data_IF_353496891177
#
_entry.id   IF_353496891177
#
_cell.length_a   1.000
_cell.length_b   1.000
_cell.length_c   1.000
_cell.angle_alpha   90.00
_cell.angle_beta   90.00
_cell.angle_gamma   90.00
#
_symmetry.space_group_name_H-M   'P 1'
#
loop_
_entity.id
_entity.type
_entity.pdbx_description
1 polymer ?
#
# COMPACT_ATOMS: atom_id res chain seq x y z
N UNK A 1 -23.13 -11.00 -5.38
CA UNK A 1 -22.97 -10.87 -6.84
C UNK A 1 -22.62 -12.14 -7.41
N UNK A 2 -23.53 -13.38 -7.92
CA UNK A 2 -22.88 -14.27 -8.95
C UNK A 2 -21.89 -13.95 -9.98
N UNK A 3 -20.89 -13.58 -10.23
CA UNK A 3 -20.11 -13.29 -11.64
C UNK A 3 -19.64 -13.86 -12.08
N UNK A 4 -20.32 -14.32 -13.53
CA UNK A 4 -19.84 -14.99 -14.29
C UNK A 4 -18.28 -14.63 -15.36
N UNK A 5 -17.96 -13.92 -14.29
CA UNK A 5 -15.95 -13.21 -14.87
C UNK A 5 -15.34 -13.89 -14.48
N UNK A 6 -14.45 -14.09 -15.88
CA UNK A 6 -13.14 -15.10 -15.54
C UNK A 6 -12.37 -14.49 -14.53
N UNK A 7 -12.13 -13.55 -14.38
CA UNK A 7 -10.69 -12.40 -14.17
C UNK A 7 -11.08 -12.73 -12.33
N UNK A 8 -10.38 -12.72 -11.79
CA UNK A 8 -10.11 -12.77 -10.18
C UNK A 8 -9.02 -12.27 -9.44
N UNK A 9 -9.26 -11.67 -8.63
CA UNK A 9 -8.31 -11.14 -7.75
C UNK A 9 -8.41 -11.56 -5.96
N UNK A 10 -7.55 -12.67 -5.83
CA UNK A 10 -7.83 -13.53 -4.78
C UNK A 10 -6.84 -12.44 -3.91
N UNK A 11 -7.34 -12.58 -2.25
CA UNK A 11 -6.34 -11.76 -1.58
C UNK A 11 -6.39 -12.99 -0.83
N UNK A 12 -5.28 -13.29 -0.04
CA UNK A 12 -4.69 -14.45 0.97
C UNK A 12 -4.62 -13.68 2.29
N UNK A 13 -5.73 -13.69 3.29
CA UNK A 13 -5.50 -12.87 4.55
C UNK A 13 -4.23 -13.58 4.92
N UNK A 14 -3.85 -15.00 5.60
CA UNK A 14 -3.23 -16.29 6.31
C UNK A 14 -1.68 -14.96 5.69
N UNK A 15 -1.76 -15.11 4.44
CA UNK A 15 -0.01 -14.20 3.90
C UNK A 15 0.06 -13.30 4.53
N UNK A 16 -1.33 -12.21 4.79
CA UNK A 16 -1.03 -10.94 5.59
C UNK A 16 -0.63 -10.97 7.09
N UNK A 17 -1.40 -12.19 7.77
CA UNK A 17 -1.44 -12.06 9.32
C UNK A 17 0.22 -13.00 9.17
N UNK A 18 0.57 -13.82 8.59
CA UNK A 18 2.12 -14.45 8.46
C UNK A 18 3.35 -13.05 7.97
N UNK A 19 3.11 -12.14 7.57
CA UNK A 19 3.65 -11.12 6.95
C UNK A 19 3.85 -9.73 8.16
N UNK A 20 3.07 -10.02 8.93
CA UNK A 20 2.55 -9.17 10.10
C UNK A 20 3.15 -9.60 11.05
N UNK A 21 3.04 -11.21 11.57
CA UNK A 21 4.29 -11.59 11.85
C UNK A 21 5.86 -11.90 11.82
N UNK A 22 5.82 -11.64 10.67
CA UNK A 22 7.30 -11.77 10.27
C UNK A 22 7.50 -10.44 10.36
N UNK A 23 7.25 -8.81 10.06
CA UNK A 23 7.73 -7.96 10.86
C UNK A 23 7.78 -7.56 12.24
N UNK A 24 6.84 -8.49 12.94
CA UNK A 24 6.52 -8.33 15.01
C UNK A 24 8.08 -9.00 15.12
N UNK A 25 8.27 -10.24 14.24
CA UNK A 25 9.79 -11.05 14.89
C UNK A 25 11.34 -9.90 14.10
N UNK A 26 10.97 -9.64 13.15
CA UNK A 26 11.87 -8.84 12.94
C UNK A 26 12.59 -7.72 13.65
N UNK A 27 11.71 -6.84 14.03
CA UNK A 27 11.43 -6.22 15.10
C UNK A 27 11.93 -6.45 16.44
N UNK A 28 11.43 -7.57 16.44
CA UNK A 28 12.42 -8.51 18.23
C UNK A 28 11.51 -7.73 19.94
N UNK A 29 10.55 -6.88 19.57
CA UNK A 29 9.69 -6.55 20.77
C UNK A 29 10.61 -4.92 20.89
N UNK A 30 11.34 -4.97 20.21
CA UNK A 30 12.05 -3.50 20.63
C UNK A 30 10.96 -1.97 19.82
N UNK A 31 10.03 -2.23 19.62
CA UNK A 31 9.50 -0.96 18.92
C UNK A 31 7.96 -1.38 18.89
N UNK A 32 6.86 -0.62 18.94
CA UNK A 32 5.77 -1.12 18.29
C UNK A 32 5.69 -0.94 17.18
N UNK A 33 4.36 -1.71 16.64
CA UNK A 33 3.96 -1.65 14.98
C UNK A 33 2.41 -0.80 15.22
N UNK A 34 2.30 0.10 14.03
CA UNK A 34 1.02 0.80 13.42
C UNK A 34 0.87 0.42 12.25
N UNK A 35 -0.15 -1.23 11.75
CA UNK A 35 -0.10 -1.30 10.42
C UNK A 35 -0.74 -0.39 10.03
N UNK A 36 -0.32 -0.31 8.46
CA UNK A 36 -0.51 0.54 7.47
C UNK A 36 -1.93 0.18 6.62
N UNK A 37 -2.87 0.37 6.45
CA UNK A 37 -4.47 0.10 5.86
C UNK A 37 -4.56 1.36 5.17
N UNK A 38 -3.91 2.09 4.66
CA UNK A 38 -4.57 3.36 3.75
C UNK A 38 -4.72 2.73 2.15
N UNK A 39 -5.36 3.99 1.25
CA UNK A 39 -5.82 3.02 0.16
C UNK A 39 -6.10 1.58 0.21
N UNK A 40 -7.84 1.51 0.78
CA UNK A 40 -8.48 0.07 0.66
C UNK A 40 -7.09 -1.02 1.33
N UNK A 41 -6.43 -0.66 1.88
CA UNK A 41 -5.16 -1.31 2.12
C UNK A 41 -4.38 -1.69 1.18
N UNK A 42 -4.23 -1.29 0.65
CA UNK A 42 -3.30 -1.40 -0.40
C UNK A 42 -4.06 -2.11 -2.14
N UNK A 43 -5.06 -2.19 -1.93
CA UNK A 43 -6.06 -2.80 -2.83
C UNK A 43 -6.39 -4.02 -2.32
N UNK A 44 -6.66 -4.74 -0.84
CA UNK A 44 -6.72 -6.25 -0.54
C UNK A 44 -7.93 -6.35 0.40
N UNK A 45 -8.55 -4.06 0.45
CA UNK A 45 -9.66 -4.27 1.49
C UNK A 45 -9.70 -4.26 2.71
N UNK A 46 -9.62 -2.94 3.10
CA UNK A 46 -9.67 -2.03 4.03
C UNK A 46 -10.38 -2.64 5.31
N UNK A 47 -11.49 -2.77 5.36
CA UNK A 47 -12.16 -3.66 6.86
C UNK A 47 -11.67 -5.36 6.60
N UNK A 48 -11.69 -5.71 5.67
CA UNK A 48 -11.20 -7.27 6.42
C UNK A 48 -9.86 -7.32 7.10
N UNK A 49 -9.06 -6.66 6.28
CA UNK A 49 -7.94 -6.61 6.54
C UNK A 49 -7.44 -6.20 8.20
N UNK A 50 -8.33 -4.92 8.24
CA UNK A 50 -7.91 -4.56 9.87
C UNK A 50 -8.86 -5.20 10.85
N UNK A 51 -9.74 -5.74 10.18
CA UNK A 51 -10.38 -6.74 11.70
C UNK A 51 -9.12 -8.39 11.71
N UNK A 52 -8.38 -8.48 10.78
CA UNK A 52 -7.83 -9.79 10.21
C UNK A 52 -6.43 -9.21 11.20
N UNK A 53 -6.27 -7.79 10.97
CA UNK A 53 -4.76 -7.06 11.92
C UNK A 53 -4.90 -7.12 13.24
N UNK A 54 -5.96 -6.65 13.97
CA UNK A 54 -6.96 -6.18 14.89
C UNK A 54 -6.68 -7.62 15.43
N UNK A 55 -7.61 -8.47 15.51
CA UNK A 55 -8.01 -9.90 15.91
C UNK A 55 -6.49 -10.70 15.87
N UNK A 56 -5.18 -10.38 15.42
CA UNK A 56 -4.25 -10.87 15.12
C UNK A 56 -2.91 -10.11 16.32
N UNK A 57 -3.65 -9.35 16.84
CA UNK A 57 -2.44 -8.27 18.02
C UNK A 57 -1.98 -7.15 17.73
N UNK A 58 -2.43 -6.60 16.14
CA UNK A 58 -2.10 -5.19 15.78
C UNK A 58 -2.85 -4.25 16.95
N UNK A 59 -1.52 -3.68 17.46
CA UNK A 59 -2.56 -2.29 18.47
C UNK A 59 -2.61 -0.64 18.24
N UNK A 60 -2.44 -0.54 16.99
CA UNK A 60 -2.36 0.68 16.24
C UNK A 60 -2.74 0.04 14.73
N UNK A 61 -3.76 1.06 14.02
CA UNK A 61 -3.60 1.15 12.41
C UNK A 61 -3.55 2.55 11.83
N UNK A 62 -3.01 2.70 10.85
CA UNK A 62 -2.85 4.30 10.45
C UNK A 62 -3.78 3.91 8.96
N UNK A 63 -4.23 5.34 8.52
CA UNK A 63 -4.66 5.66 7.13
C UNK A 63 -4.40 6.51 6.49
N UNK A 64 -5.20 7.16 5.26
CA UNK A 64 -4.57 8.44 4.95
C UNK A 64 -4.80 9.44 4.96
N UNK A 65 -6.72 8.87 4.86
CA UNK A 65 -7.81 10.43 5.37
C UNK A 65 -8.87 9.97 6.02
N UNK A 66 -9.62 10.74 6.11
CA UNK A 66 -10.84 10.73 7.21
C UNK A 66 -11.83 9.34 7.03
N UNK A 67 -12.05 9.63 5.34
CA UNK A 67 -12.93 8.34 5.43
C UNK A 67 -13.22 6.77 5.36
N UNK A 68 -11.82 7.06 5.43
CA UNK A 68 -11.15 5.28 5.30
C UNK A 68 -11.32 5.08 7.39
N UNK A 69 -10.80 6.35 8.06
CA UNK A 69 -10.89 6.02 9.54
C UNK A 69 -12.16 5.93 9.53
N UNK A 70 -13.52 6.39 9.09
CA UNK A 70 -15.06 6.12 9.04
C UNK A 70 -15.29 4.59 8.96
N UNK A 71 -15.00 3.94 7.96
CA UNK A 71 -14.71 2.61 7.24
C UNK A 71 -14.63 1.82 8.28
N UNK A 72 -13.12 1.84 9.00
CA UNK A 72 -12.90 1.33 10.06
C UNK A 72 -13.70 1.58 11.50
N UNK A 73 -14.03 3.00 11.86
CA UNK A 73 -15.28 2.37 13.18
C UNK A 73 -16.35 1.74 12.84
N UNK A 74 -17.13 1.98 11.32
CA UNK A 74 -18.12 1.54 11.30
C UNK A 74 -18.33 0.04 10.87
N UNK A 75 -16.64 -0.55 10.59
CA UNK A 75 -16.85 -2.10 10.54
C UNK A 75 -16.41 -2.85 12.00
N UNK A 76 -16.51 -2.03 13.14
CA UNK A 76 -16.40 -2.14 14.70
C UNK A 76 -15.00 -1.97 14.96
N UNK A 77 -13.55 -1.69 14.72
CA UNK A 77 -12.38 -1.77 14.39
C UNK A 77 -12.12 -0.56 16.07
N UNK A 78 -11.41 -1.26 16.87
CA UNK A 78 -11.27 -0.55 17.80
C UNK A 78 -10.17 -0.52 18.49
N UNK A 79 -9.20 -0.68 18.10
CA UNK A 79 -7.53 0.00 18.12
C UNK A 79 -7.72 1.44 17.85
N UNK A 80 -6.62 1.99 18.21
CA UNK A 80 -5.65 3.67 18.07
C UNK A 80 -6.32 3.67 16.54
N UNK A 81 -6.47 4.50 15.96
CA UNK A 81 -5.89 5.04 14.59
C UNK A 81 -5.39 6.41 14.15
N UNK A 82 -4.30 6.24 13.39
CA UNK A 82 -4.05 7.62 13.02
C UNK A 82 -4.20 8.29 11.93
N UNK A 83 -5.10 9.44 11.39
CA UNK A 83 -4.52 9.55 9.94
C UNK A 83 -3.61 10.41 9.61
N UNK A 84 -3.04 9.59 8.71
CA UNK A 84 -1.58 10.53 8.49
C UNK A 84 -1.20 11.60 7.12
N UNK A 85 -2.70 12.06 6.63
CA UNK A 85 -2.55 13.16 5.83
C UNK A 85 -3.08 14.16 6.55
N UNK A 86 -3.52 15.01 5.83
CA UNK A 86 -4.09 16.53 6.10
C UNK A 86 -5.57 16.18 5.78
N UNK A 87 -6.21 17.08 6.36
CA UNK A 87 -7.44 16.97 6.45
C UNK A 87 -8.15 17.59 6.03
N UNK A 88 -9.60 18.19 5.73
CA UNK A 88 -10.47 19.24 5.37
C UNK A 88 -10.85 19.79 6.85
N UNK A 89 -11.36 20.91 7.49
CA UNK A 89 -11.88 21.22 8.66
C UNK A 89 -13.22 20.44 8.97
N UNK A 90 -13.92 20.14 8.37
CA UNK A 90 -15.03 18.60 7.99
C UNK A 90 -14.30 17.55 8.58
N UNK A 91 -13.69 17.22 8.29
CA UNK A 91 -12.33 15.77 8.60
C UNK A 91 -11.56 16.50 9.73
N UNK A 92 -11.01 16.71 9.88
CA UNK A 92 -10.43 17.44 11.05
C UNK A 92 -11.29 16.96 11.95
N UNK A 93 -12.72 17.90 12.17
CA UNK A 93 -13.99 17.74 13.07
C UNK A 93 -13.99 16.34 13.49
N UNK A 94 -14.56 15.64 12.06
CA UNK A 94 -14.71 13.83 12.01
C UNK A 94 -13.69 13.37 12.51
N UNK A 95 -12.42 13.09 12.81
CA UNK A 95 -11.07 12.67 13.87
C UNK A 95 -11.84 12.55 15.06
N UNK A 96 -11.91 13.67 15.92
CA UNK A 96 -12.51 13.84 17.20
C UNK A 96 -13.38 13.13 17.59
N UNK A 97 -14.38 13.04 16.40
CA UNK A 97 -15.86 12.44 17.08
C UNK A 97 -15.25 10.64 16.86
N UNK A 98 -14.39 10.23 15.69
CA UNK A 98 -13.75 8.95 15.91
C UNK A 98 -13.06 8.53 16.83
N UNK A 99 -12.70 9.44 17.85
CA UNK A 99 -11.22 9.19 18.60
C UNK A 99 -10.27 8.62 17.67
N UNK A 100 -9.74 9.26 16.67
CA UNK A 100 -8.80 8.74 15.82
C UNK A 100 -7.68 10.15 16.10
N UNK A 101 -6.46 9.93 15.86
CA UNK A 101 -5.51 11.08 15.97
C UNK A 101 -5.58 11.68 14.20
N UNK A 102 -5.55 13.14 14.12
CA UNK A 102 -5.50 13.55 13.40
C UNK A 102 -3.54 14.02 13.28
N UNK A 103 -3.19 13.85 12.04
CA UNK A 103 -1.37 14.57 11.52
C UNK A 103 -1.80 15.93 11.17
N UNK A 104 -1.10 16.84 12.38
CA UNK A 104 -0.98 18.47 12.50
C UNK A 104 0.44 19.28 12.17
N UNK A 105 0.46 20.12 11.34
CA UNK A 105 1.86 20.62 11.15
C UNK A 105 1.13 22.41 10.61
N UNK A 106 0.05 22.08 11.10
CA UNK A 106 -0.17 24.14 11.20
C UNK A 106 -1.06 24.60 12.25
N UNK A 107 -1.56 25.99 12.20
CA UNK A 107 -2.37 26.28 13.32
C UNK A 107 -3.56 25.78 13.03
N UNK A 108 -3.82 26.20 12.07
CA UNK A 108 -5.25 26.26 11.69
C UNK A 108 -6.13 24.90 12.52
N UNK A 109 -5.32 23.30 11.96
CA UNK A 109 -5.77 22.28 12.30
C UNK A 109 -6.10 22.10 13.70
N UNK A 110 -4.51 22.58 14.31
CA UNK A 110 -4.97 22.79 15.89
C UNK A 110 -6.55 23.64 16.41
N UNK A 111 -6.46 24.56 15.76
CA UNK A 111 -7.56 25.62 16.40
C UNK A 111 -8.94 25.10 16.04
N UNK A 112 -8.90 24.28 15.08
CA UNK A 112 -10.14 23.33 14.88
C UNK A 112 -10.45 22.28 15.67
N UNK A 113 -9.36 21.66 15.96
CA UNK A 113 -9.34 20.40 16.66
C UNK A 113 -9.76 20.57 18.19
N UNK A 114 -8.97 21.92 19.03
CA UNK A 114 -9.69 22.42 19.70
C UNK A 114 -10.68 22.81 19.94
N UNK A 115 -11.78 23.60 18.97
CA UNK A 115 -12.69 23.93 19.23
C UNK A 115 -13.52 22.70 19.48
N UNK A 116 -13.73 21.73 18.50
CA UNK A 116 -14.19 20.22 18.16
C UNK A 116 -14.17 19.89 19.51
N UNK A 117 -12.98 19.64 20.07
CA UNK A 117 -12.52 18.89 21.40
C UNK A 117 -13.66 19.77 22.62
N UNK A 118 -13.59 20.70 22.56
CA UNK A 118 -14.64 21.45 23.57
C UNK A 118 -15.76 21.30 23.35
N UNK A 119 -16.18 21.39 22.27
CA UNK A 119 -17.68 21.30 21.72
C UNK A 119 -18.49 19.64 21.81
N UNK A 120 -17.58 18.98 21.80
CA UNK A 120 -18.14 17.09 21.81
C UNK A 120 -17.42 17.00 23.70
N UNK A 121 -16.62 17.61 23.70
CA UNK A 121 -16.64 17.62 25.57
C UNK A 121 -15.39 16.59 25.81
N UNK A 122 -14.57 16.66 24.93
CA UNK A 122 -13.20 14.90 24.39
C UNK A 122 -12.43 16.02 24.59
N UNK A 123 -10.99 15.04 24.75
CA UNK A 123 -9.44 15.46 24.36
C UNK A 123 -9.21 14.82 22.78
N UNK A 124 -8.84 15.74 21.95
CA UNK A 124 -8.54 15.43 20.31
C UNK A 124 -7.39 15.06 20.31
N UNK A 125 -6.73 14.04 19.73
CA UNK A 125 -5.47 13.23 19.91
C UNK A 125 -4.88 13.90 18.20
N UNK A 126 -3.66 14.25 18.34
CA UNK A 126 -2.87 14.99 17.06
C UNK A 126 -1.55 13.83 17.24
N UNK A 127 -1.12 13.79 15.78
CA UNK A 127 0.18 13.50 15.74
C UNK A 127 0.84 14.56 15.48
N UNK A 128 1.98 15.23 15.76
CA UNK A 128 2.65 16.31 14.90
C UNK A 128 3.60 15.84 13.93
N UNK A 129 3.57 16.35 13.10
CA UNK A 129 3.94 15.84 11.50
C UNK A 129 5.40 16.81 11.11
N UNK A 130 6.67 16.43 11.11
CA UNK A 130 7.76 17.00 11.12
C UNK A 130 7.93 16.83 9.66
N UNK A 131 8.36 17.95 8.66
CA UNK A 131 8.94 17.79 7.57
C UNK A 131 10.75 18.20 7.90
N UNK A 132 11.33 16.82 7.73
CA UNK A 132 12.41 16.23 7.61
C UNK A 132 13.71 16.49 6.36
N UNK A 133 12.49 16.81 5.30
CA UNK A 133 12.94 16.76 3.83
C UNK A 133 12.42 16.24 2.78
N UNK A 134 11.17 15.39 2.97
CA UNK A 134 10.37 14.81 1.60
C UNK A 134 9.57 16.49 1.36
N UNK A 135 9.28 17.32 2.36
CA UNK A 135 9.02 18.55 1.04
C UNK A 135 7.04 18.35 0.76
N UNK A 136 6.34 17.37 1.47
CA UNK A 136 4.83 17.03 1.12
C UNK A 136 4.21 17.82 2.05
N UNK A 137 3.88 17.42 3.21
CA UNK A 137 3.49 18.14 4.68
C UNK A 137 4.29 18.11 5.55
N UNK A 138 4.01 18.82 6.37
CA UNK A 138 4.69 18.97 7.54
C UNK A 138 5.24 20.35 8.03
N UNK A 139 5.55 20.33 9.66
CA UNK A 139 6.25 21.56 9.57
C UNK A 139 7.76 21.42 9.48
N UNK A 140 8.08 22.36 9.02
CA UNK A 140 9.99 22.67 8.17
C UNK A 140 10.60 23.70 9.08
N UNK A 141 11.36 23.63 9.91
CA UNK A 141 12.56 24.36 10.46
C UNK A 141 12.28 24.37 11.93
N UNK A 142 13.11 24.91 12.89
CA UNK A 142 12.67 25.09 13.96
C UNK A 142 12.11 26.30 14.27
N UNK A 143 12.03 27.61 13.58
CA UNK A 143 11.12 28.66 14.15
C UNK A 143 9.45 28.12 13.47
N UNK A 144 9.28 27.60 12.59
CA UNK A 144 7.86 27.22 12.40
C UNK A 144 7.70 26.27 13.67
N UNK A 145 8.49 25.13 14.28
CA UNK A 145 8.14 23.92 15.29
C UNK A 145 8.20 25.26 16.36
N UNK A 146 8.94 26.11 16.70
CA UNK A 146 8.66 26.82 18.03
C UNK A 146 7.32 27.68 18.09
N UNK A 147 6.87 27.94 16.74
CA UNK A 147 5.49 29.00 16.80
C UNK A 147 4.71 27.88 17.21
N UNK A 148 4.44 26.84 16.14
CA UNK A 148 3.79 25.89 16.45
C UNK A 148 3.35 25.15 17.47
N UNK A 149 4.58 25.01 18.22
CA UNK A 149 4.20 24.53 19.87
C UNK A 149 4.20 25.62 20.75
N UNK A 150 4.28 27.12 20.66
CA UNK A 150 3.47 28.00 21.03
C UNK A 150 2.03 27.98 21.03
N UNK A 151 1.28 28.07 20.09
CA UNK A 151 0.18 27.88 19.71
C UNK A 151 -0.42 26.33 20.42
N UNK A 152 0.48 25.31 20.56
CA UNK A 152 -0.63 24.36 21.33
C UNK A 152 -0.43 24.83 22.64
N UNK A 153 -0.09 25.38 23.26
CA UNK A 153 0.04 25.52 25.14
C UNK A 153 -1.55 26.39 24.64
N UNK A 154 -2.16 27.34 23.76
CA UNK A 154 -3.50 27.37 24.12
C UNK A 154 -4.06 26.86 23.48
N UNK A 155 -4.11 25.24 23.52
CA UNK A 155 -4.88 24.27 22.87
C UNK A 155 -4.92 22.94 24.18
N UNK A 156 -5.82 23.33 25.47
CA UNK A 156 -5.52 22.10 26.45
C UNK A 156 -6.27 21.03 25.98
N UNK A 157 -7.17 21.21 25.19
CA UNK A 157 -8.08 20.02 24.81
C UNK A 157 -7.51 18.88 23.76
N UNK A 158 -6.45 19.43 23.30
CA UNK A 158 -5.25 19.35 21.92
C UNK A 158 -3.95 18.05 22.68
N UNK A 159 -4.17 16.54 22.94
CA UNK A 159 -3.34 15.53 22.99
C UNK A 159 -2.05 15.93 21.76
N UNK A 160 -1.33 16.10 22.22
CA UNK A 160 -0.17 15.46 21.36
C UNK A 160 0.46 14.26 21.58
N UNK A 161 0.01 13.29 21.26
CA UNK A 161 -0.14 11.82 21.35
C UNK A 161 0.80 11.25 20.81
N UNK A 162 1.10 11.75 19.92
CA UNK A 162 1.98 11.23 18.94
C UNK A 162 2.76 12.16 18.16
N UNK A 163 4.24 11.82 17.29
CA UNK A 163 4.99 12.63 16.57
C UNK A 163 6.01 12.29 15.52
N UNK A 164 5.74 12.57 14.02
CA UNK A 164 6.76 11.90 13.09
C UNK A 164 6.73 12.37 12.32
N UNK A 165 7.74 11.74 11.09
CA UNK A 165 8.29 12.39 10.10
C UNK A 165 7.93 11.03 8.52
N UNK A 166 8.81 10.71 7.64
CA UNK A 166 8.85 10.21 6.52
C UNK A 166 10.02 10.30 5.76
N UNK A 167 10.66 9.35 5.65
CA UNK A 167 11.96 9.14 5.20
C UNK A 167 11.54 8.91 3.46
N UNK A 168 12.19 9.87 2.71
CA UNK A 168 12.09 9.85 1.55
C UNK A 168 11.96 9.12 0.47
N UNK A 169 14.04 8.63 1.02
CA UNK A 169 14.80 7.74 0.18
C UNK A 169 15.28 6.38 1.14
N UNK A 170 14.87 6.00 1.90
CA UNK A 170 15.02 5.00 2.73
C UNK A 170 15.59 3.65 2.17
N UNK A 171 15.48 3.37 0.96
CA UNK A 171 15.42 2.19 0.35
C UNK A 171 16.86 2.74 -0.99
N UNK A 172 17.17 3.86 -0.98
CA UNK A 172 17.93 4.35 -2.19
C UNK A 172 19.02 5.26 -1.83
N UNK A 173 18.81 5.86 -0.45
CA UNK A 173 19.99 6.99 -0.32
C UNK A 173 19.84 6.87 1.29
N UNK A 174 21.22 6.03 1.80
CA UNK A 174 21.80 5.95 2.82
C UNK A 174 22.28 7.30 3.59
N UNK A 175 22.61 8.07 3.29
CA UNK A 175 23.37 8.95 3.69
C UNK A 175 21.96 10.38 3.74
N UNK A 176 21.22 10.69 2.99
CA UNK A 176 20.31 11.42 3.16
C UNK A 176 19.07 10.67 4.03
N UNK A 177 18.85 9.51 4.26
CA UNK A 177 18.20 8.75 5.22
C UNK A 177 18.24 9.38 6.72
N UNK A 178 19.61 9.51 7.11
CA UNK A 178 20.45 10.28 7.88
C UNK A 178 19.99 11.18 8.05
N UNK A 179 20.50 11.85 7.37
CA UNK A 179 20.53 13.24 7.22
C UNK A 179 19.03 14.02 7.93
N UNK A 180 17.81 13.14 7.63
CA UNK A 180 16.18 13.26 8.03
C UNK A 180 16.40 13.07 9.08
N UNK A 181 16.74 11.37 9.51
CA UNK A 181 17.00 11.14 10.87
C UNK A 181 17.43 11.93 12.21
N UNK A 182 19.06 12.93 11.60
CA UNK A 182 19.14 13.61 12.15
C UNK A 182 18.07 14.90 12.94
N UNK A 183 17.60 15.57 11.52
CA UNK A 183 16.46 16.37 11.94
C UNK A 183 15.61 16.04 12.52
N UNK A 184 15.18 14.99 12.55
CA UNK A 184 13.96 14.24 13.65
C UNK A 184 14.51 14.19 14.23
N UNK A 185 15.19 13.85 14.92
CA UNK A 185 15.99 13.83 16.44
C UNK A 185 16.51 15.08 17.06
N UNK A 186 16.44 16.53 16.35
CA UNK A 186 16.43 17.60 17.06
C UNK A 186 15.15 18.07 17.16
N UNK A 187 14.10 17.63 16.12
CA UNK A 187 12.84 18.13 16.75
C UNK A 187 11.95 17.34 17.80
N UNK A 188 12.26 16.08 18.08
CA UNK A 188 12.35 15.60 19.55
C UNK A 188 12.58 16.27 20.71
N UNK A 189 13.72 16.36 20.58
CA UNK A 189 14.70 17.34 21.39
C UNK A 189 13.57 18.50 21.55
N UNK A 190 13.43 19.27 21.03
CA UNK A 190 12.64 20.52 20.90
C UNK A 190 11.33 20.23 21.54
N UNK A 191 10.47 19.00 21.14
CA UNK A 191 9.20 19.02 21.77
C UNK A 191 9.14 18.63 22.86
N UNK A 192 10.56 17.86 23.54
CA UNK A 192 10.66 17.19 24.66
C UNK A 192 10.72 18.82 25.95
N UNK A 193 11.61 19.57 25.15
CA UNK A 193 12.17 20.59 25.82
C UNK A 193 10.63 21.57 26.22
N UNK A 194 9.88 21.47 25.22
CA UNK A 194 8.67 22.39 25.40
C UNK A 194 7.72 21.77 26.44
N UNK A 195 8.05 20.82 26.78
CA UNK A 195 6.83 19.77 27.88
C UNK A 195 6.25 18.45 27.25
N UNK A 196 5.85 18.40 25.95
CA UNK A 196 5.33 17.54 25.18
C UNK A 196 6.44 15.83 25.48
N UNK A 197 5.10 14.65 25.56
CA UNK A 197 6.19 13.42 25.55
C UNK A 197 5.43 12.39 24.48
N UNK A 198 5.16 12.71 23.14
CA UNK A 198 4.36 12.16 22.34
C UNK A 198 5.17 10.60 22.16
N UNK A 199 4.81 9.87 21.56
CA UNK A 199 5.81 8.82 21.34
C UNK A 199 5.90 9.11 19.64
N UNK A 200 7.25 9.04 19.03
CA UNK A 200 7.30 8.80 17.86
C UNK A 200 8.15 8.02 17.10
N UNK A 201 7.39 8.05 15.51
CA UNK A 201 7.54 7.02 14.73
C UNK A 201 8.00 8.15 13.17
N UNK A 202 8.99 7.02 13.07
CA UNK A 202 9.32 7.87 11.66
C UNK A 202 9.94 6.55 10.53
N UNK A 203 10.02 5.34 10.85
CA UNK A 203 9.95 3.76 9.79
C UNK A 203 9.03 3.50 8.98
N UNK A 204 8.93 3.65 7.91
CA UNK A 204 7.85 2.63 6.85
C UNK A 204 8.91 1.36 6.56
N UNK A 205 8.06 0.66 5.98
CA UNK A 205 8.46 -0.65 5.48
C UNK A 205 9.89 -0.73 5.07
N UNK A 206 10.60 0.14 4.11
CA UNK A 206 12.12 0.32 3.67
C UNK A 206 13.17 0.44 4.76
N UNK A 207 12.21 1.69 5.54
CA UNK A 207 13.44 1.96 7.07
C UNK A 207 13.52 1.73 7.70
N UNK A 208 12.37 0.41 8.29
CA UNK A 208 12.29 -1.01 8.99
C UNK A 208 13.75 -1.97 9.08
N UNK A 209 13.43 -2.03 7.67
CA UNK A 209 14.67 -2.91 7.22
C UNK A 209 16.27 -2.13 6.83
N UNK A 210 16.33 -0.94 6.82
CA UNK A 210 17.79 -0.27 6.65
C UNK A 210 18.25 -0.45 8.45
N UNK A 211 17.59 0.21 9.53
CA UNK A 211 18.04 -0.30 11.22
C UNK A 211 17.35 -0.12 12.03
N UNK A 212 17.55 -0.32 13.26
CA UNK A 212 16.61 0.24 14.33
C UNK A 212 16.82 1.28 14.88
N UNK A 213 17.99 1.71 14.44
CA UNK A 213 18.20 3.12 14.81
C UNK A 213 16.86 4.65 14.37
N UNK A 214 16.45 3.72 13.53
CA UNK A 214 15.12 4.81 12.86
C UNK A 214 13.55 4.35 13.57
N UNK A 215 13.94 2.99 14.21
CA UNK A 215 12.47 2.42 14.91
C UNK A 215 11.57 3.62 15.19
N UNK A 216 12.50 4.58 16.58
CA UNK A 216 11.45 4.99 18.12
C UNK A 216 10.86 3.81 18.32
N UNK A 217 9.82 4.88 18.61
CA UNK A 217 8.88 4.04 19.90
C UNK A 217 8.04 3.21 18.83
N UNK A 218 7.46 3.04 17.53
CA UNK A 218 6.58 2.68 16.61
C UNK A 218 7.10 2.49 15.21
N UNK A 219 7.16 1.29 14.32
CA UNK A 219 7.06 1.32 13.23
C UNK A 219 6.15 0.76 12.00
N UNK A 220 6.05 1.76 11.09
CA UNK A 220 4.20 1.96 10.00
C UNK A 220 4.82 0.91 9.18
N UNK A 221 4.86 -0.47 9.01
CA UNK A 221 5.01 -1.06 7.72
C UNK A 221 3.96 -1.23 6.96
N UNK A 222 3.28 -0.59 6.10
CA UNK A 222 2.83 -0.83 4.98
C UNK A 222 3.11 -1.79 3.42
N UNK A 223 3.54 -1.40 2.63
CA UNK A 223 3.89 -2.43 1.72
C UNK A 223 4.59 -3.97 2.02
N UNK A 224 4.83 -3.80 2.90
CA UNK A 224 5.73 -5.24 3.97
C UNK A 224 4.66 -6.17 4.22
N UNK A 225 3.43 -5.33 5.15
CA UNK A 225 2.19 -6.33 5.17
C UNK A 225 1.55 -7.13 4.22
N UNK A 226 1.83 -6.59 3.12
CA UNK A 226 0.71 -7.01 1.69
C UNK A 226 2.27 -7.91 0.93
N UNK A 227 3.55 -8.37 1.28
CA UNK A 227 4.53 -8.48 0.44
C UNK A 227 5.01 -8.23 -1.09
N UNK A 228 4.80 -6.82 -0.57
CA UNK A 228 4.90 -6.05 -2.11
C UNK A 228 6.47 -5.76 -2.10
N UNK A 229 7.25 -6.00 -1.30
CA UNK A 229 8.74 -5.86 -1.47
C UNK A 229 9.89 -7.29 -0.57
N UNK A 230 10.83 -6.93 -0.71
CA UNK A 230 11.86 -7.86 -0.61
C UNK A 230 12.99 -7.47 0.69
N UNK A 231 12.66 -6.06 1.35
CA UNK A 231 13.12 -5.60 2.42
C UNK A 231 13.38 -6.24 3.18
N UNK A 232 12.27 -6.99 3.50
CA UNK A 232 12.20 -7.86 4.45
C UNK A 232 12.15 -9.43 4.45
N UNK A 233 13.49 -10.35 4.56
CA UNK A 233 12.65 -11.55 4.11
C UNK A 233 11.66 -11.97 4.90
N UNK A 234 11.00 -13.29 3.79
CA UNK A 234 9.97 -14.13 4.70
C UNK A 234 8.54 -13.18 4.41
N UNK A 235 8.69 -12.91 3.47
CA UNK A 235 7.27 -11.82 3.13
C UNK A 235 6.72 -12.41 2.07
N UNK A 236 5.23 -12.74 2.07
CA UNK A 236 4.51 -13.11 0.86
C UNK A 236 3.75 -12.63 0.07
N UNK A 237 3.74 -12.47 -0.91
CA UNK A 237 2.74 -11.62 -1.81
C UNK A 237 1.41 -11.99 -1.19
N UNK A 238 0.32 -11.40 -1.11
CA UNK A 238 -0.75 -11.84 -0.65
C UNK A 238 -2.08 -11.43 -1.64
N UNK A 239 -1.68 -10.61 -2.63
CA UNK A 239 -2.41 -11.20 -4.17
C UNK A 239 -2.07 -12.37 -4.87
N UNK A 240 -2.98 -12.08 -5.51
CA UNK A 240 -3.44 -13.27 -6.93
C UNK A 240 -3.94 -13.20 -8.13
N UNK A 241 -4.20 -12.25 -9.19
CA UNK A 241 -4.82 -12.13 -10.39
C UNK A 241 -4.74 -13.47 -11.45
N UNK A 242 -5.63 -14.19 -11.58
CA UNK A 242 -6.44 -15.21 -12.53
C UNK A 242 -7.13 -14.50 -13.55
N UNK A 243 -7.31 -15.39 -14.60
CA UNK A 243 -8.01 -15.43 -15.67
C UNK A 243 -8.19 -16.82 -16.36
N UNK A 244 -9.33 -17.33 -17.22
CA UNK A 244 -9.68 -18.19 -18.25
C UNK A 244 -8.90 -17.69 -19.73
N UNK A 245 -8.83 -18.75 -20.65
CA UNK A 245 -8.82 -18.08 -21.74
C UNK A 245 -10.33 -18.14 -22.24
N UNK A 246 -10.56 -17.03 -23.46
CA UNK A 246 -11.76 -17.47 -24.41
C UNK A 246 -11.46 -17.34 -25.86
N UNK A 247 -10.10 -17.78 -26.36
CA UNK A 247 -9.82 -18.22 -27.90
C UNK A 247 -8.46 -18.54 -27.38
N UNK A 248 -8.10 -19.47 -28.16
CA UNK A 248 -6.46 -20.70 -28.39
C UNK A 248 -6.82 -20.88 -29.97
N UNK A 249 -5.89 -20.36 -30.77
CA UNK A 249 -5.80 -20.47 -32.07
C UNK A 249 -4.12 -20.27 -32.38
N UNK A 250 -3.52 -20.78 -33.77
CA UNK A 250 -2.97 -20.63 -34.50
C UNK A 250 -2.89 -19.14 -35.60
N UNK A 251 -1.70 -18.72 -35.19
CA UNK A 251 -0.98 -16.91 -36.29
C UNK A 251 0.10 -17.93 -37.24
N UNK A 252 -0.20 -17.41 -38.22
CA UNK A 252 0.73 -18.15 -39.28
C UNK A 252 2.12 -16.60 -39.39
N UNK A 253 2.77 -17.75 -40.27
CA UNK A 253 4.08 -16.73 -40.62
C UNK A 253 3.72 -15.37 -40.89
N UNK A 254 3.96 -14.01 -40.45
CA UNK A 254 3.66 -12.60 -41.05
C UNK A 254 2.33 -12.42 -40.42
N UNK A 255 1.54 -13.07 -39.87
CA UNK A 255 -0.03 -12.44 -38.84
C UNK A 255 0.60 -11.66 -37.91
N UNK A 256 -0.56 -10.14 -37.93
CA UNK A 256 0.01 -9.33 -36.88
C UNK A 256 -1.39 -9.40 -35.62
N UNK A 257 -0.06 -8.79 -34.53
CA UNK A 257 -0.86 -9.40 -33.21
C UNK A 257 -1.33 -8.20 -32.40
N UNK A 258 -2.62 -7.67 -32.53
CA UNK A 258 -3.28 -6.84 -31.87
C UNK A 258 -3.35 -5.19 -32.18
N UNK A 259 -3.61 -4.07 -31.37
CA UNK A 259 -4.19 -3.22 -31.91
C UNK A 259 -2.78 -2.26 -32.76
N UNK A 260 -2.45 -1.67 -33.81
CA UNK A 260 -1.10 -0.82 -34.27
C UNK A 260 -0.36 -1.84 -35.01
N UNK A 261 -0.20 -3.14 -34.48
CA UNK A 261 0.30 -4.24 -35.43
C UNK A 261 1.84 -4.57 -34.82
N UNK A 262 1.63 -4.37 -33.34
CA UNK A 262 3.00 -3.93 -32.96
C UNK A 262 4.23 -5.44 -32.34
N UNK A 263 3.33 -6.44 -32.94
CA UNK A 263 3.89 -7.94 -32.94
C UNK A 263 3.36 -8.87 -34.42
N UNK A 264 4.12 -9.50 -34.54
CA UNK A 264 4.25 -10.07 -35.68
C UNK A 264 4.83 -11.52 -36.05
N UNK A 265 3.98 -12.66 -36.22
CA UNK A 265 4.68 -13.57 -35.93
C UNK A 265 5.56 -14.23 -36.70
N UNK A 266 6.86 -14.34 -36.53
CA UNK A 266 7.80 -14.78 -37.21
C UNK A 266 8.02 -16.59 -37.77
N UNK A 267 6.77 -17.15 -37.26
CA UNK A 267 6.28 -18.27 -37.52
C UNK A 267 5.28 -19.08 -37.00
N UNK A 268 4.55 -19.99 -36.89
CA UNK A 268 3.24 -20.30 -36.86
C UNK A 268 3.75 -20.22 -35.51
N UNK A 269 2.59 -19.97 -34.90
CA UNK A 269 2.38 -19.47 -33.23
C UNK A 269 1.11 -20.02 -32.55
N UNK A 270 0.87 -20.69 -31.65
CA UNK A 270 -0.41 -21.08 -31.05
C UNK A 270 -0.40 -19.64 -29.56
N UNK A 271 -1.91 -18.77 -29.84
CA UNK A 271 -1.97 -17.92 -29.45
C UNK A 271 -3.40 -18.07 -28.52
N UNK A 272 -2.89 -18.22 -27.23
CA UNK A 272 -4.51 -17.77 -26.41
C UNK A 272 -4.56 -16.36 -26.20
N UNK A 273 -6.02 -16.08 -26.32
CA UNK A 273 -6.63 -14.68 -25.91
C UNK A 273 -7.40 -14.93 -24.47
N UNK A 274 -7.06 -14.11 -23.55
CA UNK A 274 -7.28 -13.88 -22.01
C UNK A 274 -8.30 -12.34 -22.08
N UNK A 275 -9.34 -12.99 -21.07
CA UNK A 275 -10.40 -11.36 -21.43
C UNK A 275 -10.02 -10.61 -20.32
N UNK A 276 -8.96 -10.18 -20.23
CA UNK A 276 -8.41 -9.09 -19.17
C UNK A 276 -7.80 -7.89 -19.87
N UNK A 277 -8.02 -6.41 -19.53
CA UNK A 277 -6.82 -5.37 -19.65
C UNK A 277 -6.88 -4.50 -19.25
N UNK A 278 -6.58 -3.23 -19.73
CA UNK A 278 -6.45 -1.83 -19.08
C UNK A 278 -7.74 -1.42 -18.20
N UNK A 279 -9.15 -2.12 -18.90
CA UNK A 279 -10.43 -1.81 -18.18
C UNK A 279 -10.45 -2.66 -17.00
N UNK A 280 -9.53 -3.38 -16.70
CA UNK A 280 -9.87 -4.58 -15.87
C UNK A 280 -8.32 -4.00 -14.51
N UNK A 281 -7.49 -2.83 -14.71
CA UNK A 281 -6.50 -2.65 -14.68
C UNK A 281 -5.23 -3.01 -14.90
N UNK A 282 -5.24 -4.45 -15.84
CA UNK A 282 -4.15 -4.77 -16.31
C UNK A 282 -3.22 -3.96 -17.32
N UNK A 283 -2.40 -3.06 -16.86
CA UNK A 283 -1.97 -1.69 -17.29
C UNK A 283 -1.14 -1.93 -19.24
N UNK A 284 -1.79 -1.05 -20.04
CA UNK A 284 -1.74 -1.58 -21.48
C UNK A 284 -0.04 -1.06 -21.78
N UNK A 285 0.91 -0.60 -20.91
CA UNK A 285 2.31 -0.78 -21.38
C UNK A 285 3.21 -2.15 -21.27
N UNK A 286 2.16 -3.06 -20.41
CA UNK A 286 2.73 -4.58 -20.21
C UNK A 286 2.40 -5.47 -21.51
N UNK A 287 2.18 -4.70 -22.50
CA UNK A 287 1.80 -5.51 -24.11
C UNK A 287 3.56 -5.29 -24.33
N UNK A 288 3.89 -6.75 -25.30
CA UNK A 288 5.38 -7.10 -25.28
C UNK A 288 6.02 -7.15 -24.49
N UNK A 289 5.85 -6.85 -23.31
CA UNK A 289 7.01 -6.52 -22.19
C UNK A 289 6.69 -7.71 -21.19
N UNK A 290 5.32 -8.12 -20.68
CA UNK A 290 4.74 -8.75 -19.44
C UNK A 290 4.55 -10.35 -19.96
N UNK A 291 4.80 -11.16 -18.89
CA UNK A 291 4.63 -12.34 -19.21
C UNK A 291 2.82 -13.05 -18.44
N UNK A 292 2.67 -13.81 -18.71
CA UNK A 292 1.48 -14.83 -17.59
C UNK A 292 2.05 -16.29 -17.46
N UNK A 293 1.35 -17.11 -16.57
CA UNK A 293 1.93 -18.31 -16.22
C UNK A 293 0.68 -18.84 -16.89
N UNK A 294 0.95 -20.14 -18.10
CA UNK A 294 -0.11 -20.96 -18.27
C UNK A 294 0.74 -22.54 -17.77
N UNK A 295 -0.39 -23.43 -17.03
CA UNK A 295 0.12 -24.35 -17.14
C UNK A 295 1.69 -24.66 -16.35
N UNK A 296 1.82 -23.75 -15.39
CA UNK A 296 3.09 -23.55 -14.70
C UNK A 296 4.46 -23.44 -15.27
N UNK A 297 4.32 -22.77 -16.78
CA UNK A 297 5.24 -22.17 -17.41
C UNK A 297 5.07 -20.89 -17.94
N UNK A 298 6.27 -19.79 -18.14
CA UNK A 298 5.90 -18.46 -18.44
C UNK A 298 5.75 -18.06 -19.85
N UNK A 299 4.65 -17.21 -20.31
CA UNK A 299 4.02 -17.17 -21.62
C UNK A 299 4.14 -16.20 -21.88
N UNK A 300 4.56 -15.01 -22.85
CA UNK A 300 4.99 -13.71 -23.30
C UNK A 300 3.51 -13.12 -23.73
N UNK A 301 3.65 -12.05 -23.11
CA UNK A 301 1.94 -11.33 -23.84
C UNK A 301 2.51 -10.73 -25.12
N UNK A 302 1.63 -10.86 -26.31
CA UNK A 302 2.53 -10.24 -27.52
C UNK A 302 1.08 -9.50 -28.08
N UNK A 303 1.52 -8.52 -28.92
CA UNK A 303 1.00 -7.53 -29.00
C UNK A 303 0.45 -6.62 -27.80
N UNK A 304 -0.39 -5.46 -28.38
CA UNK A 304 -0.87 -4.46 -27.82
C UNK A 304 -1.96 -4.93 -26.51
N UNK A 305 -1.72 -4.85 -25.28
CA UNK A 305 -2.78 -5.05 -24.20
C UNK A 305 -4.02 -4.11 -24.77
N UNK A 306 -5.01 -4.88 -25.13
CA UNK A 306 -6.68 -4.13 -25.09
C UNK A 306 -7.41 -3.64 -23.92
N UNK A 307 -8.63 -3.14 -24.22
CA UNK A 307 -9.56 -2.30 -23.09
C UNK A 307 -9.75 -3.83 -22.26
N UNK A 308 -10.10 -4.90 -23.04
CA UNK A 308 -10.71 -5.82 -22.63
C UNK A 308 -10.14 -7.44 -22.52
N UNK A 309 -9.17 -7.41 -23.44
CA UNK A 309 -8.31 -8.44 -23.71
C UNK A 309 -6.84 -8.28 -23.74
N UNK A 310 -6.15 -9.76 -23.54
CA UNK A 310 -4.59 -9.50 -23.98
C UNK A 310 -4.50 -11.16 -24.82
N UNK A 311 -3.57 -10.82 -25.13
CA UNK A 311 -2.56 -11.90 -25.98
C UNK A 311 -1.49 -12.95 -25.40
N UNK A 312 -1.32 -13.98 -25.44
CA UNK A 312 -0.48 -15.04 -24.85
C UNK A 312 0.29 -15.94 -26.27
N UNK A 313 1.54 -16.01 -25.94
CA UNK A 313 2.50 -16.99 -26.84
C UNK A 313 2.39 -17.91 -26.08
N UNK A 314 1.44 -19.23 -26.22
CA UNK A 314 1.51 -19.93 -25.44
C UNK A 314 2.01 -21.44 -26.91
N UNK A 315 2.81 -20.87 -27.67
CA UNK A 315 3.36 -22.03 -28.47
C UNK A 315 4.27 -23.35 -27.42
N UNK A 316 4.69 -23.14 -27.23
CA UNK A 316 5.83 -24.11 -25.88
C UNK A 316 4.80 -24.68 -25.03
N UNK A 317 3.46 -24.12 -24.77
CA UNK A 317 3.01 -25.31 -24.12
C UNK A 317 2.17 -26.23 -24.90
N UNK A 318 1.95 -27.32 -25.11
CA UNK A 318 1.44 -27.70 -26.21
C UNK A 318 -0.38 -28.25 -25.78
N UNK A 319 -0.06 -28.67 -24.80
CA UNK A 319 -1.24 -29.13 -23.96
C UNK A 319 -2.06 -28.30 -23.30
N UNK A 320 -1.65 -26.79 -23.43
CA UNK A 320 -2.56 -25.32 -22.98
C UNK A 320 -4.22 -26.03 -23.61
N UNK A 321 -5.21 -25.61 -22.76
CA UNK A 321 -6.67 -25.82 -23.33
C UNK A 321 -7.88 -24.34 -22.46
N UNK A 322 -9.24 -24.60 -23.03
CA UNK A 322 -9.52 -22.88 -23.04
C UNK A 322 -9.81 -23.41 -21.31
N UNK A 323 -9.88 -24.79 -20.67
CA UNK A 323 -9.98 -24.36 -19.06
C UNK A 323 -8.94 -24.45 -18.29
N UNK A 324 -7.67 -23.86 -18.52
CA UNK A 324 -6.57 -23.86 -17.73
C UNK A 324 -6.54 -22.62 -17.32
N UNK A 325 -6.11 -22.62 -16.04
CA UNK A 325 -6.05 -21.30 -15.49
C UNK A 325 -4.61 -20.54 -15.81
N UNK A 326 -5.35 -19.33 -16.45
CA UNK A 326 -3.68 -17.69 -16.75
C UNK A 326 -3.38 -17.68 -15.47
N UNK A 327 -2.23 -17.38 -14.90
CA UNK A 327 -1.74 -16.38 -13.69
C UNK A 327 -0.98 -15.26 -14.10
N UNK A 328 -1.91 -14.01 -14.27
CA UNK A 328 -1.25 -12.62 -14.53
C UNK A 328 -0.37 -12.27 -13.21
N UNK A 329 -0.35 -12.49 -11.96
CA UNK A 329 0.29 -11.87 -10.62
C UNK A 329 -0.19 -13.25 -9.77
N UNK A 330 1.17 -13.61 -9.14
CA UNK A 330 1.06 -14.89 -8.01
C UNK A 330 1.65 -16.50 -8.92
N UNK A 331 1.40 -16.97 -7.93
CA UNK A 331 2.09 -18.18 -7.89
C UNK A 331 1.44 -19.19 -8.98
N UNK A 332 2.10 -20.28 -9.73
CA UNK A 332 1.54 -21.16 -10.71
C UNK A 332 2.67 -22.60 -10.60
N UNK A 333 2.11 -23.34 -9.68
CA UNK A 333 3.75 -24.83 -9.58
C UNK A 333 4.39 -24.00 -9.13
N UNK A 334 5.92 -23.77 -9.65
CA UNK A 334 7.58 -23.39 -8.96
C UNK A 334 7.25 -22.17 -9.46
N UNK A 335 7.00 -21.49 -10.74
CA UNK A 335 6.92 -20.43 -11.21
C UNK A 335 6.03 -19.23 -10.13
N UNK A 336 6.04 -18.03 -10.10
CA UNK A 336 5.67 -17.06 -9.87
C UNK A 336 6.00 -15.51 -10.34
N UNK A 337 4.59 -15.09 -10.42
CA UNK A 337 5.02 -13.38 -11.02
C UNK A 337 4.96 -12.58 -9.73
N UNK A 338 5.81 -11.78 -9.70
CA UNK A 338 5.90 -10.95 -8.04
C UNK A 338 5.20 -9.69 -8.93
N UNK A 339 4.55 -8.73 -7.46
CA UNK A 339 4.26 -7.35 -7.43
C UNK A 339 5.33 -6.49 -8.24
N UNK A 340 7.02 -6.77 -7.67
CA UNK A 340 8.13 -6.18 -8.15
C UNK A 340 8.46 -6.46 -9.50
N UNK A 341 8.53 -7.54 -9.98
CA UNK A 341 8.69 -8.13 -11.35
C UNK A 341 7.27 -7.22 -12.32
N UNK A 342 6.16 -7.33 -12.18
CA UNK A 342 5.40 -6.82 -13.09
C UNK A 342 5.46 -5.28 -13.19
N UNK A 343 6.34 -4.31 -11.91
CA UNK A 343 6.01 -2.89 -11.72
C UNK A 343 7.41 -2.89 -12.49
N UNK A 344 8.62 -3.73 -12.43
CA UNK A 344 9.91 -3.48 -13.77
C UNK A 344 9.10 -3.36 -14.87
N UNK A 345 8.13 -4.27 -15.61
CA UNK A 345 7.74 -4.56 -16.95
C UNK A 345 6.62 -3.67 -17.22
N UNK A 346 6.28 -2.21 -16.19
CA UNK A 346 5.31 -1.49 -16.23
C UNK A 346 5.71 -0.22 -15.71
N UNK A 347 6.80 0.31 -15.76
CA UNK A 347 7.72 1.08 -15.43
C UNK A 347 7.30 1.69 -14.04
N UNK A 348 7.46 1.42 -12.92
CA UNK A 348 6.68 2.03 -12.16
C UNK A 348 7.07 0.91 -10.83
N UNK A 349 6.28 0.95 -9.25
CA UNK A 349 6.61 0.42 -8.65
C UNK A 349 5.53 -0.68 -8.11
N UNK A 350 5.74 -1.87 -7.46
CA UNK A 350 4.70 -2.65 -6.81
C UNK A 350 3.33 -2.20 -6.03
N UNK A 351 3.36 -0.84 -5.70
CA UNK A 351 2.42 0.09 -4.84
C UNK A 351 1.48 -0.03 -5.98
N UNK A 352 1.80 0.76 -7.07
CA UNK A 352 0.65 0.77 -8.11
C UNK A 352 0.18 -0.57 -8.87
N UNK A 353 1.04 -1.38 -8.86
CA UNK A 353 0.26 -2.82 -9.62
C UNK A 353 -0.20 -3.05 -8.80
N UNK A 354 -0.30 -3.60 -7.02
CA UNK A 354 -1.66 -3.47 -6.15
C UNK A 354 -3.06 -2.88 -6.14
N UNK A 355 -2.34 -1.70 -6.36
CA UNK A 355 -3.65 -1.02 -6.29
C UNK A 355 -4.68 -1.06 -7.75
N UNK A 356 -3.77 -1.54 -9.07
CA UNK A 356 -3.94 -1.36 -10.16
C UNK A 356 -5.79 -2.16 -10.92
N UNK A 357 -5.37 -3.28 -9.76
CA UNK A 357 -6.37 -4.08 -10.12
C UNK A 357 -7.89 -4.02 -9.25
N UNK A 358 -8.19 -3.04 -7.96
CA UNK A 358 -8.92 -2.85 -7.39
C UNK A 358 -10.45 -2.23 -8.24
N UNK A 359 -10.79 -2.79 -9.29
CA UNK A 359 -11.70 -2.25 -9.98
C UNK A 359 -12.95 -3.36 -10.00
N UNK A 360 -14.26 -2.76 -10.51
CA UNK A 360 -15.29 -3.29 -10.05
C UNK A 360 -15.54 -4.68 -11.08
N UNK A 361 -14.98 -4.72 -12.15
CA UNK A 361 -14.84 -5.88 -13.28
C UNK A 361 -14.22 -6.40 -12.49
N UNK A 362 -12.93 -6.76 -11.29
CA UNK A 362 -11.85 -8.28 -11.13
C UNK A 362 -12.97 -8.43 -10.04
N UNK A 363 -13.69 -9.77 -9.97
CA UNK A 363 -14.05 -10.29 -8.41
C UNK A 363 -13.16 -10.54 -7.43
N UNK A 364 -13.06 -9.18 -6.69
CA UNK A 364 -12.14 -9.76 -5.37
C UNK A 364 -12.72 -11.00 -4.82
N UNK A 365 -11.95 -11.95 -3.88
CA UNK A 365 -11.69 -13.43 -3.53
C UNK A 365 -11.39 -13.13 -1.91
N UNK A 366 -11.53 -13.58 -0.76
CA UNK A 366 -11.03 -13.34 0.39
C UNK A 366 -10.77 -15.16 0.62
N UNK A 367 -9.25 -15.31 0.97
CA UNK A 367 -9.20 -16.60 0.91
C UNK A 367 -8.53 -16.54 2.57
#
# INVERSE_FOLDING_TARGET
>A
MTGYGANRLTVNMDAIIQNFRTVERFVAGKTGIMAVVKANAYGHGIVDVAVALEKNGARMLAVSNVDEAVQLRDAGICVPITVLGGSTEAGIRETVSLNAAQAVYDENALHILQREAVRLNKTALAHLKIDTGMTRIGVKGDDALARLLSVWKDCPNVEMSGMFTHFAAADTDATFTETQNERFKRACACVHAAGHRPFAHAAASAAIAFGDNLWYDMVRPGIALYGGTDCIKGLTPAQRLTSYPVRIAWAEDGDTIGYGRTYTAERPMRIMTVPIGYGDGYKRILGNRAQALVCGKRCNVVGRVCMDQLTLDVTHVPNASMGDEVVLLGRQGIECITPEEMAVWADTISYEVMLGFDSRRVKKVLM
#
